data_IF_061002945624
#
_entry.id   IF_061002945624
#
_cell.length_a   1.000
_cell.length_b   1.000
_cell.length_c   1.000
_cell.angle_alpha   90.00
_cell.angle_beta   90.00
_cell.angle_gamma   90.00
#
_symmetry.space_group_name_H-M   'P 1'
#
loop_
_entity.id
_entity.type
_entity.pdbx_description
1 polymer ?
#
# COMPACT_ATOMS: atom_id res chain seq x y z
N UNK A 1 -12.65 -39.53 5.47
CA UNK A 1 -12.16 -38.72 6.53
C UNK A 1 -11.56 -37.49 6.06
N UNK A 2 -12.80 -36.59 6.58
CA UNK A 2 -12.74 -35.37 6.03
C UNK A 2 -12.25 -34.28 7.52
N UNK A 3 -10.68 -33.92 7.11
CA UNK A 3 -10.30 -33.05 8.32
C UNK A 3 -10.55 -31.61 8.13
N UNK A 4 -11.22 -31.17 8.85
CA UNK A 4 -11.97 -29.65 9.20
C UNK A 4 -10.66 -28.78 9.34
N UNK A 5 -10.91 -28.00 8.52
CA UNK A 5 -9.75 -26.83 8.34
C UNK A 5 -10.46 -25.43 9.38
N UNK A 6 -9.44 -25.97 10.59
CA UNK A 6 -9.98 -24.66 11.30
C UNK A 6 -9.44 -23.39 10.53
N UNK A 7 -10.32 -21.84 10.25
CA UNK A 7 -10.00 -20.67 10.18
C UNK A 7 -8.90 -20.43 11.34
N UNK A 8 -7.82 -20.35 11.32
CA UNK A 8 -7.38 -19.08 11.91
C UNK A 8 -7.50 -18.32 11.92
N UNK A 9 -8.48 -16.87 12.11
CA UNK A 9 -8.67 -15.70 11.54
C UNK A 9 -6.93 -15.27 12.86
N UNK A 10 -6.01 -15.00 12.42
CA UNK A 10 -5.03 -14.01 12.68
C UNK A 10 -5.18 -12.71 12.69
N UNK A 11 -5.45 -12.14 13.79
CA UNK A 11 -5.32 -11.02 13.81
C UNK A 11 -3.99 -10.25 13.76
N UNK A 12 -3.24 -10.08 13.00
CA UNK A 12 -1.72 -9.88 13.17
C UNK A 12 -1.85 -7.90 13.64
N UNK A 13 -1.64 -8.03 15.05
CA UNK A 13 -1.12 -6.59 15.44
C UNK A 13 0.33 -6.93 15.34
N UNK A 14 1.11 -7.41 13.92
CA UNK A 14 2.73 -7.24 14.23
C UNK A 14 3.49 -6.34 14.99
N UNK A 15 3.48 -6.29 16.05
CA UNK A 15 4.88 -5.55 16.41
C UNK A 15 6.51 -6.46 15.45
N UNK A 16 6.14 -5.63 14.50
CA UNK A 16 7.64 -6.15 13.39
C UNK A 16 8.60 -5.35 13.94
N UNK A 17 9.89 -6.21 14.73
CA UNK A 17 11.02 -6.15 15.29
C UNK A 17 12.15 -6.38 13.92
N UNK A 18 12.04 -4.88 13.37
CA UNK A 18 13.43 -4.81 12.70
C UNK A 18 15.02 -4.92 13.37
N UNK A 19 15.98 -6.12 13.18
CA UNK A 19 17.09 -6.10 13.32
C UNK A 19 17.74 -5.63 12.26
N UNK A 20 18.49 -4.49 11.86
CA UNK A 20 19.43 -4.09 10.58
C UNK A 20 20.70 -4.74 11.51
N UNK A 21 21.36 -5.62 10.43
CA UNK A 21 22.46 -6.21 10.74
C UNK A 21 23.24 -4.90 9.67
N UNK A 22 23.88 -4.47 10.44
CA UNK A 22 25.32 -3.86 9.89
C UNK A 22 26.58 -4.08 9.80
N UNK A 23 26.67 -5.46 8.70
CA UNK A 23 27.80 -6.22 8.24
C UNK A 23 29.31 -4.54 8.33
N UNK A 24 30.22 -4.55 8.85
CA UNK A 24 31.34 -4.16 8.59
C UNK A 24 31.64 -4.12 7.51
N UNK A 25 32.02 -2.75 6.75
CA UNK A 25 32.61 -2.32 5.42
C UNK A 25 34.15 -2.70 5.15
N UNK A 26 34.31 -3.83 4.76
CA UNK A 26 35.58 -4.14 4.77
C UNK A 26 36.33 -3.23 3.36
N UNK A 27 36.99 -2.59 3.82
CA UNK A 27 38.04 -1.67 2.43
C UNK A 27 38.20 -2.29 1.73
N UNK A 28 37.65 -2.70 0.27
CA UNK A 28 38.62 -2.66 -0.68
C UNK A 28 39.23 -2.39 -1.48
N UNK A 29 40.76 -2.46 -1.91
CA UNK A 29 41.28 -1.24 -2.80
C UNK A 29 40.56 -1.11 -3.89
N UNK A 30 40.66 -0.06 -4.51
CA UNK A 30 39.93 0.63 -5.89
C UNK A 30 41.20 0.03 -6.66
N UNK A 31 41.12 -0.73 -7.84
CA UNK A 31 41.60 -0.54 -8.99
C UNK A 31 40.67 0.17 -9.76
N UNK A 32 41.68 1.49 -10.28
CA UNK A 32 41.26 2.53 -10.90
C UNK A 32 41.22 2.12 -12.17
N UNK A 33 40.27 1.36 -13.12
CA UNK A 33 39.80 1.49 -14.69
C UNK A 33 38.42 2.46 -14.77
N UNK A 34 38.88 3.60 -15.13
CA UNK A 34 37.59 4.80 -15.39
C UNK A 34 36.58 3.98 -16.48
N UNK A 35 36.34 3.18 -16.00
CA UNK A 35 34.84 2.82 -17.26
C UNK A 35 34.20 3.96 -17.29
N UNK A 36 33.91 4.74 -18.71
CA UNK A 36 32.75 5.99 -18.61
C UNK A 36 31.41 4.97 -18.90
N UNK A 37 30.76 5.04 -17.40
CA UNK A 37 29.06 4.08 -17.58
C UNK A 37 28.30 4.94 -18.28
N UNK A 38 28.24 5.03 -19.34
CA UNK A 38 27.39 5.14 -20.26
C UNK A 38 25.76 4.77 -19.62
N UNK A 39 24.95 5.95 -19.44
CA UNK A 39 23.39 6.11 -19.19
C UNK A 39 22.80 4.89 -19.88
N UNK A 40 22.28 4.02 -19.02
CA UNK A 40 21.16 3.05 -19.54
C UNK A 40 20.67 3.34 -20.66
N UNK A 41 20.40 2.87 -21.89
CA UNK A 41 19.49 3.28 -22.95
C UNK A 41 17.73 3.47 -22.61
N UNK A 42 17.46 2.74 -21.32
CA UNK A 42 16.45 2.44 -20.90
C UNK A 42 16.21 4.34 -20.22
N UNK A 43 16.84 4.69 -19.13
CA UNK A 43 16.23 5.99 -18.33
C UNK A 43 15.71 7.12 -19.64
N UNK A 44 17.01 7.31 -20.90
CA UNK A 44 16.22 7.87 -21.97
C UNK A 44 14.50 8.02 -22.59
N UNK A 45 14.40 7.08 -22.23
CA UNK A 45 12.58 6.50 -22.28
C UNK A 45 11.55 6.76 -21.22
N UNK A 46 12.31 6.99 -20.07
CA UNK A 46 11.29 6.87 -19.04
C UNK A 46 10.71 8.25 -18.51
N UNK A 47 9.46 8.24 -18.52
CA UNK A 47 9.28 9.75 -17.93
C UNK A 47 8.59 9.90 -16.43
N UNK A 48 8.87 10.43 -15.91
CA UNK A 48 8.38 10.67 -14.30
C UNK A 48 6.84 11.22 -14.10
N UNK A 49 6.80 12.02 -15.22
CA UNK A 49 5.28 13.20 -15.31
C UNK A 49 4.05 11.93 -15.46
N UNK A 50 4.77 11.27 -16.51
CA UNK A 50 3.50 10.39 -17.21
C UNK A 50 3.10 9.31 -15.88
N UNK A 51 4.52 9.04 -14.96
CA UNK A 51 3.81 7.90 -13.82
C UNK A 51 2.86 8.67 -12.91
N UNK A 52 3.23 9.88 -12.93
CA UNK A 52 2.51 10.88 -11.65
C UNK A 52 0.95 11.04 -12.59
N UNK A 53 1.19 11.20 -13.86
CA UNK A 53 -0.32 11.61 -14.23
C UNK A 53 -1.69 9.83 -14.18
N UNK A 54 -0.34 8.96 -13.98
CA UNK A 54 -1.47 7.73 -13.49
C UNK A 54 -1.72 7.31 -11.95
N UNK A 55 -1.04 8.62 -10.70
CA UNK A 55 -0.96 8.67 -9.65
C UNK A 55 -2.03 9.08 -9.62
N UNK A 56 -2.03 10.47 -10.68
CA UNK A 56 -3.24 11.48 -9.86
C UNK A 56 -4.85 11.08 -10.30
N UNK A 57 -4.69 9.86 -11.60
CA UNK A 57 -6.12 9.56 -11.84
C UNK A 57 -6.81 8.78 -11.01
N UNK A 58 -5.95 7.34 -10.27
CA UNK A 58 -5.77 6.26 -9.17
C UNK A 58 -6.28 7.47 -7.49
N UNK A 59 -5.96 8.41 -7.44
CA UNK A 59 -5.93 8.22 -5.89
C UNK A 59 -6.85 10.08 -6.37
N UNK A 60 -6.83 10.73 -6.71
CA UNK A 60 -7.36 12.02 -7.18
C UNK A 60 -8.57 11.60 -7.99
N UNK A 61 -8.64 11.17 -9.60
CA UNK A 61 -10.07 10.71 -10.20
C UNK A 61 -10.51 9.38 -8.89
N UNK A 62 -10.11 8.19 -9.49
CA UNK A 62 -10.84 7.09 -8.33
C UNK A 62 -11.23 7.55 -7.13
N UNK A 63 -9.92 7.95 -5.97
CA UNK A 63 -9.80 8.27 -4.82
C UNK A 63 -9.53 6.25 -4.18
N UNK A 64 -10.12 6.67 -2.48
CA UNK A 64 -10.04 5.62 -1.89
C UNK A 64 -10.38 4.22 -2.35
N UNK A 65 -9.56 3.29 -2.74
CA UNK A 65 -9.75 1.95 -3.80
C UNK A 65 -9.64 0.54 -2.84
N UNK A 66 -10.30 0.19 -1.98
CA UNK A 66 -10.39 -1.00 -0.83
C UNK A 66 -10.72 -1.99 -1.56
N UNK A 67 -10.29 -3.30 -1.11
CA UNK A 67 -9.80 -4.31 -1.93
C UNK A 67 -10.99 -4.93 -1.89
N UNK A 68 -12.17 -5.37 -2.91
CA UNK A 68 -13.16 -5.84 -3.88
C UNK A 68 -14.17 -5.03 -3.80
N UNK A 69 -13.91 -3.59 -3.31
CA UNK A 69 -14.90 -2.32 -3.95
C UNK A 69 -14.68 -2.20 -5.17
N UNK A 70 -16.34 -0.96 -5.95
CA UNK A 70 -16.23 -0.83 -6.82
C UNK A 70 -15.12 0.05 -7.35
N UNK A 71 -14.16 1.34 -6.78
CA UNK A 71 -13.40 1.71 -6.98
C UNK A 71 -12.22 0.89 -7.13
N UNK A 72 -11.15 -0.18 -6.47
CA UNK A 72 -10.77 -0.96 -6.95
C UNK A 72 -11.03 -1.69 -8.04
N UNK A 73 -11.86 -2.08 -8.66
CA UNK A 73 -12.70 -2.82 -9.84
C UNK A 73 -12.60 -1.70 -11.09
N UNK A 74 -13.02 -0.22 -10.88
CA UNK A 74 -12.56 0.97 -11.78
C UNK A 74 -11.10 1.02 -12.02
N UNK A 75 -10.30 0.75 -10.81
CA UNK A 75 -8.88 1.10 -10.86
C UNK A 75 -8.17 -0.26 -11.76
N UNK A 76 -8.63 -1.41 -11.75
CA UNK A 76 -7.82 -2.54 -12.19
C UNK A 76 -8.55 -2.35 -14.16
N UNK A 77 -9.36 -1.87 -13.91
CA UNK A 77 -9.84 -1.53 -15.17
C UNK A 77 -8.88 -0.74 -16.07
N UNK A 78 -8.55 0.41 -15.46
CA UNK A 78 -7.88 1.78 -15.98
C UNK A 78 -6.64 0.94 -15.88
N UNK A 79 -6.44 0.46 -15.27
CA UNK A 79 -4.89 -0.06 -15.40
C UNK A 79 -4.58 -1.52 -16.85
N UNK A 80 -5.69 -2.07 -16.76
CA UNK A 80 -5.63 -3.05 -18.16
C UNK A 80 -5.90 -2.31 -19.81
N UNK A 81 -6.56 -1.29 -19.47
CA UNK A 81 -6.99 -0.44 -20.80
C UNK A 81 -5.77 0.42 -20.88
N UNK A 82 -4.42 0.91 -20.01
CA UNK A 82 -3.17 1.46 -20.25
C UNK A 82 -2.44 0.30 -20.70
N UNK A 83 -2.37 -1.10 -20.18
CA UNK A 83 -1.67 -1.83 -20.73
C UNK A 83 -1.82 -2.69 -21.95
N UNK A 84 -2.97 -3.11 -22.05
CA UNK A 84 -3.53 -2.66 -23.92
C UNK A 84 -3.28 -2.15 -24.38
N UNK A 85 -3.34 -0.54 -24.24
CA UNK A 85 -3.31 0.19 -25.26
C UNK A 85 -1.91 0.64 -25.96
N UNK A 86 -0.80 -0.11 -24.80
CA UNK A 86 0.43 -0.43 -25.25
C UNK A 86 0.91 -1.66 -25.88
N UNK A 87 -0.18 -2.69 -26.07
CA UNK A 87 0.00 -4.26 -26.88
C UNK A 87 0.02 -5.11 -26.02
N UNK A 88 0.25 -5.12 -24.94
CA UNK A 88 0.17 -6.20 -23.99
C UNK A 88 -0.91 -6.72 -23.71
N UNK A 89 -0.71 -8.40 -23.97
CA UNK A 89 -1.57 -9.20 -23.26
C UNK A 89 -2.12 -9.04 -21.94
N UNK A 90 -3.66 -8.80 -21.39
CA UNK A 90 -3.98 -8.88 -20.06
C UNK A 90 -4.85 -9.98 -19.76
N UNK A 91 -4.36 -10.40 -19.03
CA UNK A 91 -5.19 -11.20 -17.96
C UNK A 91 -5.65 -10.63 -16.83
N UNK A 92 -7.06 -10.76 -16.62
CA UNK A 92 -7.46 -10.34 -15.22
C UNK A 92 -7.87 -11.21 -14.42
N UNK A 93 -7.04 -11.89 -13.07
CA UNK A 93 -7.42 -13.22 -12.71
C UNK A 93 -8.01 -12.94 -11.08
N UNK A 94 -9.41 -13.33 -11.12
CA UNK A 94 -9.80 -12.70 -9.16
C UNK A 94 -9.80 -14.08 -8.52
N UNK A 95 -10.14 -13.22 -7.67
CA UNK A 95 -10.00 -13.75 -5.94
C UNK A 95 -10.86 -13.46 -5.46
N UNK A 96 -11.61 -13.80 -4.70
CA UNK A 96 -12.22 -13.61 -3.11
C UNK A 96 -11.53 -12.90 -1.97
N UNK A 97 -12.24 -12.13 -1.69
CA UNK A 97 -11.70 -10.99 -0.64
C UNK A 97 -13.06 -10.63 1.24
N UNK A 98 -12.34 -10.14 1.91
CA UNK A 98 -13.49 -10.39 2.91
C UNK A 98 -14.45 -9.57 2.63
N UNK A 99 -15.21 -9.59 3.27
CA UNK A 99 -16.31 -8.41 3.19
C UNK A 99 -15.28 -7.02 3.96
N UNK A 100 -15.90 -5.76 3.15
CA UNK A 100 -15.63 -4.45 3.58
C UNK A 100 -16.87 -3.82 4.09
N UNK A 101 -16.65 -2.83 5.15
CA UNK A 101 -17.60 -2.00 6.21
C UNK A 101 -16.80 -0.74 5.76
N UNK A 102 -17.53 0.23 5.32
CA UNK A 102 -17.56 1.43 4.69
C UNK A 102 -18.32 2.19 5.47
N UNK A 103 -18.06 3.61 6.15
CA UNK A 103 -18.46 4.59 6.35
C UNK A 103 -18.02 5.46 5.54
N UNK A 104 -19.50 6.22 5.46
CA UNK A 104 -19.42 7.95 4.54
C UNK A 104 -19.88 8.64 5.36
N UNK A 105 -18.92 9.93 5.19
CA UNK A 105 -19.47 11.36 5.84
C UNK A 105 -19.47 12.52 5.21
N UNK A 106 -20.90 12.85 5.08
CA UNK A 106 -21.03 14.46 4.53
C UNK A 106 -20.88 15.09 5.09
N UNK A 107 -19.68 16.39 4.98
CA UNK A 107 -19.88 17.60 5.78
C UNK A 107 -19.53 18.68 5.18
N UNK A 108 -19.71 20.17 6.07
CA UNK A 108 -19.09 20.98 5.00
C UNK A 108 -17.50 21.06 5.05
N UNK A 109 -16.72 19.88 5.33
CA UNK A 109 -15.54 19.89 5.15
C UNK A 109 -15.28 18.93 3.91
N UNK A 110 -15.98 17.85 3.58
CA UNK A 110 -15.93 17.47 2.61
C UNK A 110 -16.25 18.30 1.02
N UNK A 111 -15.37 19.07 0.55
CA UNK A 111 -15.39 19.90 -0.18
C UNK A 111 -15.83 19.49 -1.84
N UNK A 112 -15.48 17.76 -1.89
CA UNK A 112 -15.48 16.93 -3.40
C UNK A 112 -15.73 15.93 -3.36
N UNK A 113 -15.64 15.00 -2.22
CA UNK A 113 -16.10 13.70 -2.02
C UNK A 113 -16.70 13.46 -0.18
N UNK A 114 -17.37 12.30 -0.11
CA UNK A 114 -17.98 11.82 1.00
C UNK A 114 -16.72 11.46 1.41
N UNK A 115 -16.12 11.73 2.86
CA UNK A 115 -15.11 11.35 3.54
C UNK A 115 -15.63 10.02 4.10
N UNK A 116 -14.53 9.06 3.38
CA UNK A 116 -14.75 7.48 3.87
C UNK A 116 -13.97 7.77 5.21
N UNK A 117 -14.81 6.14 6.11
CA UNK A 117 -14.02 5.79 7.47
C UNK A 117 -14.57 4.61 7.67
N UNK A 118 -13.98 3.54 8.60
CA UNK A 118 -14.21 2.34 8.58
C UNK A 118 -15.78 2.06 9.80
N UNK A 119 -16.34 1.51 8.84
CA UNK A 119 -17.54 1.39 9.73
C UNK A 119 -17.37 0.24 10.05
N UNK A 120 -18.35 0.09 12.18
CA UNK A 120 -18.13 -1.04 12.90
C UNK A 120 -19.34 -2.26 12.60
N UNK A 121 -18.49 -3.36 12.23
CA UNK A 121 -19.44 -4.27 11.82
C UNK A 121 -21.01 -4.55 13.00
N UNK A 122 -20.63 -4.21 14.04
CA UNK A 122 -21.01 -4.56 15.04
C UNK A 122 -22.33 -3.44 15.45
N UNK A 123 -22.28 -2.04 14.29
CA UNK A 123 -22.58 -0.96 14.75
C UNK A 123 -24.16 -1.33 13.32
N UNK A 124 -24.77 0.10 13.60
CA UNK A 124 -26.04 0.42 12.60
C UNK A 124 -25.40 0.27 11.15
N UNK A 125 -25.52 -0.38 10.06
CA UNK A 125 -25.04 -0.08 8.94
C UNK A 125 -26.57 0.09 8.06
N UNK A 126 -26.44 1.20 7.53
CA UNK A 126 -27.43 1.57 6.77
C UNK A 126 -27.22 2.92 5.50
N UNK A 127 -27.62 2.27 4.71
CA UNK A 127 -27.45 3.40 3.27
C UNK A 127 -28.96 4.62 3.70
N UNK A 128 -29.28 4.60 4.52
CA UNK A 128 -30.00 5.60 5.30
C UNK A 128 -29.45 6.69 5.85
N UNK A 129 -29.02 8.06 5.45
CA UNK A 129 -28.63 9.22 6.48
C UNK A 129 -28.97 9.01 8.12
N UNK A 130 -27.90 9.16 9.30
CA UNK A 130 -28.27 9.32 10.19
C UNK A 130 -27.84 11.37 9.65
N UNK A 131 -28.46 11.87 10.42
CA UNK A 131 -28.52 13.40 10.50
C UNK A 131 -28.12 14.09 12.06
N UNK A 132 -27.35 14.43 11.97
CA UNK A 132 -27.08 15.16 13.86
C UNK A 132 -26.14 16.14 13.61
N UNK A 133 -26.34 17.33 15.17
CA UNK A 133 -25.02 17.87 15.33
C UNK A 133 -23.78 17.18 15.69
N UNK A 134 -22.75 17.34 15.64
CA UNK A 134 -21.56 17.31 15.85
C UNK A 134 -20.95 17.89 17.38
N UNK A 135 -20.83 16.55 18.42
CA UNK A 135 -20.19 17.32 19.59
C UNK A 135 -18.91 16.50 19.85
N UNK A 136 -17.65 17.52 20.21
CA UNK A 136 -16.36 16.84 20.73
C UNK A 136 -16.36 16.46 22.76
N UNK A 137 -16.20 15.27 22.69
CA UNK A 137 -16.32 15.30 24.23
C UNK A 137 -14.83 14.76 24.39
N UNK A 138 -14.37 15.05 25.54
CA UNK A 138 -12.74 14.42 25.90
C UNK A 138 -12.72 13.38 26.73
N UNK A 139 -12.33 12.14 26.97
CA UNK A 139 -12.23 11.26 27.52
C UNK A 139 -13.47 10.33 27.35
N UNK A 140 -14.58 10.27 28.24
CA UNK A 140 -15.81 9.49 28.00
C UNK A 140 -15.60 8.42 28.33
N UNK A 141 -14.30 7.56 29.10
CA UNK A 141 -14.29 6.13 29.28
C UNK A 141 -15.35 5.99 30.66
N UNK A 142 -15.60 7.44 31.40
CA UNK A 142 -16.65 7.23 32.55
C UNK A 142 -17.81 7.48 32.24
N UNK A 143 -18.83 7.39 32.60
CA UNK A 143 -20.33 8.08 32.54
C UNK A 143 -20.57 9.10 32.61
N UNK A 144 -19.85 9.24 33.43
CA UNK A 144 -19.70 11.01 34.16
C UNK A 144 -18.61 12.14 33.12
N UNK A 145 -18.19 11.50 32.54
CA UNK A 145 -17.48 12.05 31.48
C UNK A 145 -17.98 12.69 30.28
N UNK A 146 -19.40 11.98 30.07
CA UNK A 146 -20.33 12.23 28.70
C UNK A 146 -21.35 13.43 29.33
N UNK A 147 -21.12 14.41 28.79
CA UNK A 147 -22.49 15.65 29.19
C UNK A 147 -23.85 15.24 28.62
N UNK A 148 -25.16 15.40 29.04
CA UNK A 148 -26.26 15.48 29.32
C UNK A 148 -26.64 15.72 27.47
N UNK A 149 -25.58 16.91 27.00
CA UNK A 149 -26.02 17.50 25.39
C UNK A 149 -25.26 17.01 24.24
N UNK A 150 -24.88 15.37 24.64
CA UNK A 150 -24.78 14.18 23.90
C UNK A 150 -26.20 13.82 23.02
N UNK A 151 -27.14 13.81 24.17
CA UNK A 151 -28.93 13.60 23.49
C UNK A 151 -28.65 14.19 22.16
N UNK A 152 -29.09 13.26 21.18
CA UNK A 152 -29.81 13.60 20.03
C UNK A 152 -28.25 14.29 19.03
N UNK A 153 -27.12 14.00 18.99
CA UNK A 153 -26.08 14.31 18.37
C UNK A 153 -25.08 13.46 18.23
N UNK A 154 -24.23 13.80 17.06
CA UNK A 154 -22.74 12.53 17.08
C UNK A 154 -21.90 12.70 17.77
N UNK A 155 -21.49 11.95 18.46
CA UNK A 155 -20.21 12.23 19.56
C UNK A 155 -19.15 11.90 18.62
N UNK A 156 -17.65 12.98 18.80
CA UNK A 156 -16.48 12.90 18.41
C UNK A 156 -15.68 12.42 19.43
N UNK A 157 -14.86 11.39 19.70
CA UNK A 157 -14.03 11.13 20.66
C UNK A 157 -12.46 10.91 19.82
N UNK A 158 -11.80 11.21 20.73
CA UNK A 158 -10.22 10.76 20.80
C UNK A 158 -10.16 9.37 21.25
N UNK A 159 -10.05 8.38 20.43
CA UNK A 159 -10.43 6.84 20.83
C UNK A 159 -9.48 6.11 21.89
N UNK A 160 -10.31 5.70 22.74
CA UNK A 160 -9.46 5.32 23.85
C UNK A 160 -8.07 4.43 23.33
N UNK A 161 -7.09 4.08 24.31
CA UNK A 161 -5.94 3.59 23.79
C UNK A 161 -5.90 1.99 23.67
N UNK A 162 -6.98 1.04 24.16
CA UNK A 162 -7.19 -0.25 24.55
C UNK A 162 -8.65 -0.10 23.67
N UNK A 163 -9.18 -1.29 23.02
CA UNK A 163 -10.57 -1.82 22.56
C UNK A 163 -11.47 -2.00 23.79
N UNK A 164 -11.26 -2.14 24.92
CA UNK A 164 -11.99 -1.79 26.51
C UNK A 164 -12.30 -0.20 26.32
N UNK A 165 -11.24 0.50 26.17
CA UNK A 165 -11.62 2.09 26.42
C UNK A 165 -12.74 2.76 24.87
N UNK A 166 -12.40 2.01 24.45
CA UNK A 166 -13.49 2.91 23.05
C UNK A 166 -14.63 2.18 23.40
N UNK A 167 -14.63 1.31 23.18
CA UNK A 167 -16.24 -0.01 23.67
C UNK A 167 -16.90 1.37 24.92
N UNK A 168 -16.13 1.49 26.03
CA UNK A 168 -16.48 2.36 27.05
C UNK A 168 -17.06 3.27 26.60
N UNK A 169 -16.34 4.47 25.71
CA UNK A 169 -16.27 5.74 25.04
C UNK A 169 -17.84 5.70 24.17
N UNK A 170 -18.16 4.13 23.49
CA UNK A 170 -19.21 4.33 22.52
C UNK A 170 -20.66 4.10 23.46
N UNK A 171 -20.47 2.93 24.55
CA UNK A 171 -21.75 2.45 25.21
C UNK A 171 -21.98 3.46 26.04
N UNK A 172 -20.74 4.63 27.06
CA UNK A 172 -21.35 5.49 27.39
C UNK A 172 -22.52 6.96 26.77
N UNK A 173 -22.02 6.74 25.49
CA UNK A 173 -22.24 8.03 24.59
C UNK A 173 -23.75 7.31 23.92
N UNK A 174 -23.88 6.05 23.76
CA UNK A 174 -25.41 5.40 23.53
C UNK A 174 -26.04 5.65 24.55
N UNK A 175 -25.70 5.71 26.08
CA UNK A 175 -26.73 5.66 27.27
C UNK A 175 -27.01 7.07 27.71
N UNK A 176 -26.62 7.80 26.83
CA UNK A 176 -26.69 8.91 26.97
C UNK A 176 -27.43 9.62 25.52
N UNK A 177 -27.90 8.98 24.80
CA UNK A 177 -28.75 9.39 23.84
C UNK A 177 -28.21 9.73 22.67
N UNK A 178 -26.78 9.79 22.46
CA UNK A 178 -25.90 9.72 21.17
C UNK A 178 -26.65 9.14 19.83
N UNK A 179 -27.27 9.72 18.43
CA UNK A 179 -26.88 9.36 17.39
C UNK A 179 -26.26 8.57 16.78
N UNK A 180 -24.68 8.70 16.79
CA UNK A 180 -23.90 8.45 16.35
C UNK A 180 -22.61 8.28 17.15
N UNK A 181 -21.28 7.57 16.46
CA UNK A 181 -20.26 8.36 17.24
C UNK A 181 -18.84 8.08 16.05
N UNK A 182 -18.01 8.49 16.06
CA UNK A 182 -17.04 9.09 15.66
C UNK A 182 -15.97 8.96 16.21
N UNK A 183 -14.73 8.00 16.21
CA UNK A 183 -13.52 7.76 16.82
C UNK A 183 -12.59 7.93 16.22
N UNK A 184 -11.49 8.59 16.16
CA UNK A 184 -10.56 8.83 15.75
C UNK A 184 -9.32 8.32 16.63
N UNK A 185 -7.85 8.19 15.24
CA UNK A 185 -6.62 7.53 15.86
C UNK A 185 -5.97 8.46 16.55
N UNK A 186 -4.80 7.79 17.61
CA UNK A 186 -4.02 8.94 18.05
C UNK A 186 -2.79 8.85 17.03
N UNK A 187 -2.26 10.03 17.26
CA UNK A 187 -1.10 9.78 16.62
C UNK A 187 0.40 8.52 16.84
N UNK A 188 0.61 7.82 16.57
CA UNK A 188 1.48 6.63 17.03
C UNK A 188 2.21 7.17 17.00
N UNK A 189 2.79 5.99 18.19
CA UNK A 189 4.37 6.81 18.46
C UNK A 189 5.64 6.50 17.65
N UNK A 190 5.74 6.88 16.39
CA UNK A 190 6.63 6.65 15.53
C UNK A 190 6.18 7.62 14.62
N UNK A 191 5.21 8.82 14.83
CA UNK A 191 5.49 10.40 14.74
C UNK A 191 4.42 10.40 13.44
N UNK A 192 3.64 9.53 13.01
CA UNK A 192 2.73 8.82 11.78
C UNK A 192 1.56 9.35 12.36
N UNK A 193 0.57 9.95 11.42
CA UNK A 193 -0.67 10.10 11.69
C UNK A 193 -1.44 8.76 12.03
N UNK A 194 -2.24 9.04 13.00
CA UNK A 194 -3.21 7.74 12.93
C UNK A 194 -4.30 7.10 11.84
N UNK A 195 -4.06 6.41 11.68
CA UNK A 195 -4.81 5.92 10.15
C UNK A 195 -6.25 5.81 10.62
N UNK A 196 -7.14 5.34 9.56
CA UNK A 196 -8.59 4.81 9.75
C UNK A 196 -8.65 3.48 9.99
N UNK A 197 -9.58 3.24 10.54
CA UNK A 197 -9.92 1.74 11.21
C UNK A 197 -11.30 1.82 11.26
N UNK A 198 -12.12 0.10 11.51
CA UNK A 198 -13.12 -0.48 11.75
C UNK A 198 -12.71 -0.37 13.09
N UNK A 199 -14.11 -0.08 13.99
CA UNK A 199 -13.63 -0.49 15.63
C UNK A 199 -14.37 -1.53 15.81
N UNK A 200 -13.66 -2.59 16.68
CA UNK A 200 -14.25 -3.79 17.04
C UNK A 200 -15.21 -3.56 18.15
N UNK A 201 -16.43 -3.69 18.18
CA UNK A 201 -17.14 -3.20 19.09
C UNK A 201 -17.68 -4.81 20.21
N UNK A 202 -17.53 -5.16 21.25
CA UNK A 202 -17.75 -5.86 22.15
C UNK A 202 -19.13 -6.34 21.90
N UNK A 203 -20.49 -5.38 21.93
CA UNK A 203 -21.53 -5.31 21.95
C UNK A 203 -22.16 -4.40 20.67
N UNK A 204 -23.58 -5.47 19.92
CA UNK A 204 -23.90 -4.96 19.02
C UNK A 204 -24.62 -3.02 19.33
N UNK A 205 -24.72 -2.64 18.53
CA UNK A 205 -24.81 -1.08 18.70
C UNK A 205 -25.86 -0.34 17.60
N UNK A 206 -26.99 0.49 18.15
CA UNK A 206 -28.24 0.54 17.05
C UNK A 206 -27.97 1.84 16.46
N UNK A 207 -26.59 2.33 16.44
CA UNK A 207 -26.68 4.02 15.88
C UNK A 207 -24.97 3.08 15.17
N UNK A 208 -24.90 4.32 14.33
CA UNK A 208 -23.73 3.97 13.06
C UNK A 208 -22.64 4.42 14.25
N UNK A 209 -21.23 3.84 14.13
CA UNK A 209 -20.28 4.06 15.28
C UNK A 209 -18.81 3.74 13.83
N UNK A 210 -17.95 4.71 13.87
CA UNK A 210 -16.97 4.96 12.77
C UNK A 210 -15.50 5.22 13.27
N UNK A 211 -14.65 4.73 12.94
CA UNK A 211 -13.75 4.62 12.93
C UNK A 211 -12.68 5.99 12.37
N UNK A 212 -11.71 6.80 12.13
CA UNK A 212 -11.44 7.83 11.32
C UNK A 212 -9.95 8.35 11.96
N UNK A 213 -9.19 8.57 10.35
CA UNK A 213 -7.56 9.01 10.96
C UNK A 213 -7.73 10.25 11.77
N UNK A 214 -6.53 10.11 12.26
CA UNK A 214 -6.25 11.15 13.74
C UNK A 214 -6.50 12.48 12.41
N UNK A 215 -6.04 12.88 11.55
CA UNK A 215 -6.67 14.30 10.81
C UNK A 215 -7.82 14.81 10.35
N UNK A 216 -8.42 13.67 10.05
CA UNK A 216 -10.22 14.06 10.17
C UNK A 216 -10.88 14.43 11.43
N UNK A 217 -10.20 13.69 12.55
CA UNK A 217 -10.66 14.06 13.88
C UNK A 217 -10.18 15.28 14.17
N UNK A 218 -8.99 15.84 13.86
CA UNK A 218 -8.51 16.88 14.34
C UNK A 218 -9.29 18.13 13.10
N UNK A 219 -9.50 17.81 11.76
CA UNK A 219 -9.99 18.50 11.30
C UNK A 219 -11.59 18.77 11.51
N UNK A 220 -12.65 18.02 12.16
CA UNK A 220 -13.58 18.17 13.01
C UNK A 220 -13.47 19.03 14.34
N UNK A 221 -12.59 19.16 15.08
CA UNK A 221 -12.25 19.87 16.43
C UNK A 221 -11.95 20.99 15.93
N UNK A 222 -10.95 21.44 15.14
CA UNK A 222 -11.02 22.84 14.95
C UNK A 222 -12.26 23.23 13.82
N UNK A 223 -13.21 22.47 13.38
CA UNK A 223 -14.75 23.11 12.64
C UNK A 223 -15.89 23.69 13.93
N UNK A 224 -15.46 22.57 14.79
CA UNK A 224 -16.20 22.82 16.10
C UNK A 224 -15.79 24.16 16.61
N UNK A 225 -14.47 24.70 16.90
CA UNK A 225 -13.97 25.44 17.57
C UNK A 225 -14.31 26.71 16.91
N UNK A 226 -13.99 26.56 15.70
CA UNK A 226 -14.58 27.92 14.73
C UNK A 226 -16.19 27.85 15.05
N UNK A 227 -16.94 27.66 15.01
CA UNK A 227 -18.13 27.44 14.37
C UNK A 227 -19.61 27.02 15.80
N UNK A 228 -18.30 26.54 16.72
CA UNK A 228 -19.72 25.93 17.96
C UNK A 228 -20.03 25.03 17.54
N UNK A 229 -20.76 24.35 16.17
CA UNK A 229 -20.91 23.27 16.17
C UNK A 229 -21.07 22.75 14.56
N UNK A 230 -21.39 21.51 14.17
CA UNK A 230 -21.10 21.01 12.30
C UNK A 230 -22.02 20.18 12.47
N UNK A 231 -23.06 19.98 11.16
CA UNK A 231 -23.94 19.11 11.25
C UNK A 231 -23.38 18.24 9.81
N UNK A 232 -23.76 17.04 10.34
CA UNK A 232 -22.96 15.46 9.46
C UNK A 232 -24.07 14.77 9.13
N UNK A 233 -23.81 14.00 8.09
CA UNK A 233 -24.74 13.30 7.98
C UNK A 233 -23.77 11.67 7.76
N UNK A 234 -24.20 10.92 8.42
CA UNK A 234 -23.50 9.73 8.30
C UNK A 234 -24.57 8.09 7.67
N UNK A 235 -23.48 7.01 6.61
CA UNK A 235 -24.00 6.51 6.27
C UNK A 235 -22.93 5.42 6.14
N UNK A 236 -23.28 3.59 6.01
CA UNK A 236 -22.37 2.66 6.35
C UNK A 236 -22.73 1.72 5.23
N UNK A 237 -22.07 1.29 4.26
CA UNK A 237 -22.25 -0.27 3.75
C UNK A 237 -21.57 -1.43 4.33
N UNK A 238 -21.76 -2.52 4.09
CA UNK A 238 -21.82 -3.73 3.96
C UNK A 238 -21.62 -4.19 2.75
N UNK A 239 -20.46 -4.55 2.29
CA UNK A 239 -20.84 -4.86 1.19
C UNK A 239 -19.55 -6.58 1.09
N UNK A 240 -20.44 -7.81 0.87
CA UNK A 240 -19.79 -8.68 0.94
C UNK A 240 -19.48 -9.62 -0.32
N UNK A 241 -19.30 -10.51 0.06
CA UNK A 241 -19.33 -11.71 -1.47
C UNK A 241 -18.75 -11.06 -2.24
N UNK A 242 -17.32 -10.44 -1.77
CA UNK A 242 -16.44 -8.98 -3.04
C UNK A 242 -15.54 -10.33 -3.78
N UNK A 243 -14.94 -9.61 -4.74
CA UNK A 243 -14.19 -10.05 -5.30
C UNK A 243 -12.71 -9.20 -6.04
N UNK A 244 -11.62 -9.16 -6.15
CA UNK A 244 -10.20 -8.46 -6.04
C UNK A 244 -10.17 -9.20 -7.61
N UNK A 245 -8.94 -8.30 -8.35
CA UNK A 245 -8.53 -8.61 -9.59
C UNK A 245 -7.37 -8.30 -9.41
N UNK A 246 -6.15 -9.61 -9.72
CA UNK A 246 -4.89 -9.29 -10.04
C UNK A 246 -4.91 -8.94 -12.24
N UNK A 247 -4.42 -7.75 -12.25
CA UNK A 247 -4.12 -7.80 -13.66
C UNK A 247 -2.62 -7.73 -13.80
N UNK A 248 -2.82 -8.69 -15.02
CA UNK A 248 -1.21 -9.35 -15.76
C UNK A 248 -0.67 -9.19 -17.03
N UNK A 249 0.12 -8.63 -17.10
CA UNK A 249 0.28 -8.10 -18.55
C UNK A 249 1.73 -8.79 -19.04
N UNK A 250 2.00 -9.34 -20.12
CA UNK A 250 2.96 -10.05 -20.34
C UNK A 250 3.76 -9.72 -21.31
N UNK A 251 5.00 -9.73 -21.49
CA UNK A 251 5.38 -9.54 -23.13
C UNK A 251 6.20 -10.35 -23.23
N UNK A 252 6.20 -11.81 -24.09
CA UNK A 252 6.78 -12.68 -24.71
C UNK A 252 8.18 -12.20 -25.68
N UNK A 253 9.34 -12.95 -25.90
CA UNK A 253 10.17 -12.78 -26.71
C UNK A 253 9.79 -12.96 -28.39
N UNK A 254 9.95 -12.69 -28.84
CA UNK A 254 9.77 -12.40 -30.39
C UNK A 254 9.55 -14.25 -30.81
N UNK A 255 10.81 -14.90 -30.78
CA UNK A 255 10.68 -16.61 -30.73
C UNK A 255 11.02 -17.12 -29.42
N UNK A 256 9.16 -16.87 -28.81
CA UNK A 256 8.86 -17.64 -28.01
C UNK A 256 8.71 -19.23 -27.66
N UNK A 257 9.31 -20.19 -26.67
CA UNK A 257 9.44 -21.41 -26.81
C UNK A 257 8.36 -22.16 -25.70
N UNK A 258 7.73 -20.78 -24.84
CA UNK A 258 7.05 -21.14 -23.63
C UNK A 258 7.89 -21.27 -22.37
N UNK A 259 9.33 -21.71 -22.46
CA UNK A 259 10.35 -21.76 -21.06
C UNK A 259 11.37 -20.80 -21.30
N UNK A 260 11.22 -19.65 -21.41
CA UNK A 260 11.84 -18.48 -21.48
C UNK A 260 12.30 -17.90 -19.91
N UNK A 261 12.90 -17.42 -19.12
CA UNK A 261 12.82 -17.05 -18.25
C UNK A 261 11.81 -15.71 -17.98
N UNK A 262 11.06 -15.51 -16.74
CA UNK A 262 11.21 -14.16 -16.64
C UNK A 262 11.54 -12.96 -15.78
N UNK A 263 10.92 -12.13 -15.72
CA UNK A 263 11.22 -11.13 -14.90
C UNK A 263 9.88 -10.18 -14.72
N UNK A 264 9.84 -10.22 -13.06
CA UNK A 264 8.28 -9.43 -13.09
C UNK A 264 8.94 -8.21 -12.31
N UNK A 265 7.93 -7.23 -12.87
CA UNK A 265 7.99 -5.68 -11.85
C UNK A 265 6.25 -5.65 -11.18
N UNK A 266 6.38 -5.66 -10.04
CA UNK A 266 4.98 -5.82 -9.82
C UNK A 266 4.64 -4.15 -8.96
N UNK A 267 3.37 -4.43 -7.99
CA UNK A 267 2.96 -3.22 -7.09
C UNK A 267 1.60 -3.57 -6.86
N UNK A 268 0.81 -3.51 -5.83
CA UNK A 268 -0.36 -3.49 -5.54
C UNK A 268 -0.95 -1.85 -6.05
N UNK A 269 -2.10 -1.77 -5.99
CA UNK A 269 -3.38 -0.52 -6.67
C UNK A 269 -4.68 -0.28 -5.92
N UNK A 270 -4.59 -1.60 -4.57
CA UNK A 270 -5.49 -0.59 -3.78
C UNK A 270 -5.00 0.54 -2.97
N UNK A 271 -5.74 0.55 -2.16
CA UNK A 271 -5.16 1.30 -0.99
C UNK A 271 -6.54 1.21 0.32
N UNK A 272 -6.21 1.49 1.59
CA UNK A 272 -6.86 1.14 2.86
C UNK A 272 -7.99 2.28 2.76
N UNK A 273 -9.14 2.09 3.70
CA UNK A 273 -10.51 2.92 3.66
C UNK A 273 -9.86 4.27 4.26
N UNK A 274 -10.85 5.52 3.08
CA UNK A 274 -10.55 6.39 4.22
C UNK A 274 -9.40 7.10 3.27
N UNK A 275 -8.33 6.69 2.56
CA UNK A 275 -7.02 6.99 2.06
C UNK A 275 -7.23 7.28 0.56
N UNK A 276 -6.29 8.20 -0.16
CA UNK A 276 -6.46 8.38 -1.61
C UNK A 276 -5.58 7.60 -2.10
N UNK A 277 -4.45 7.07 -1.09
CA UNK A 277 -3.35 6.03 -1.26
C UNK A 277 -2.44 6.74 -2.86
N UNK A 278 -2.18 8.03 -3.04
CA UNK A 278 -1.09 8.60 -3.93
C UNK A 278 0.05 7.64 -3.95
N UNK A 279 0.77 7.57 -2.88
CA UNK A 279 1.89 7.43 -2.23
C UNK A 279 1.91 5.70 -2.11
N UNK A 280 0.94 5.40 -1.43
CA UNK A 280 0.75 4.13 -1.05
C UNK A 280 -0.73 3.38 -1.95
N UNK A 281 -0.95 2.66 -2.50
CA UNK A 281 0.49 2.39 -3.35
C UNK A 281 -0.16 2.98 -4.87
N UNK A 282 -0.46 4.08 -5.05
CA UNK A 282 -0.93 4.53 -6.59
C UNK A 282 0.58 5.03 -7.42
N UNK A 283 1.78 4.91 -6.47
CA UNK A 283 3.13 5.69 -6.94
C UNK A 283 3.52 4.66 -7.10
N UNK A 284 3.64 3.23 -6.99
CA UNK A 284 4.35 2.12 -7.55
C UNK A 284 3.20 1.02 -8.60
N UNK A 285 2.28 1.76 -8.55
CA UNK A 285 1.32 1.27 -10.07
C UNK A 285 1.58 1.91 -11.06
N UNK A 286 1.68 3.56 -10.28
CA UNK A 286 2.52 4.53 -12.10
C UNK A 286 3.40 4.17 -12.32
N UNK A 287 4.65 3.67 -11.22
CA UNK A 287 5.81 2.88 -11.94
C UNK A 287 5.88 2.11 -12.92
N UNK A 288 4.79 1.34 -12.10
CA UNK A 288 4.57 -0.04 -13.16
C UNK A 288 4.09 0.35 -14.70
N UNK A 289 3.38 1.51 -14.78
CA UNK A 289 2.67 1.29 -15.81
C UNK A 289 3.62 2.02 -16.80
N UNK A 290 4.40 3.52 -16.32
CA UNK A 290 5.79 3.78 -17.02
C UNK A 290 6.84 2.79 -17.64
N UNK A 291 7.37 2.02 -16.93
CA UNK A 291 7.86 1.15 -16.77
C UNK A 291 7.45 -0.13 -18.20
N UNK A 292 5.98 -0.61 -18.11
CA UNK A 292 5.47 -1.11 -19.19
C UNK A 292 5.55 -0.22 -20.52
N UNK A 293 4.94 0.39 -20.00
CA UNK A 293 5.47 1.11 -21.85
C UNK A 293 7.12 2.22 -22.32
N UNK A 294 7.93 1.97 -21.30
CA UNK A 294 9.49 2.34 -21.83
C UNK A 294 9.85 1.30 -21.93
N UNK A 295 9.66 -0.06 -22.08
CA UNK A 295 9.83 -1.30 -22.19
C UNK A 295 9.21 -2.23 -23.40
N UNK A 296 7.89 -1.49 -23.67
CA UNK A 296 7.03 -1.56 -25.22
C UNK A 296 7.88 -2.53 -26.47
N UNK A 297 8.94 -1.77 -26.82
CA UNK A 297 9.95 -1.70 -27.83
C UNK A 297 11.39 -2.54 -27.38
N UNK A 298 11.70 -2.85 -26.22
CA UNK A 298 12.33 -3.05 -25.67
C UNK A 298 13.05 -4.89 -26.32
N UNK A 299 13.79 -5.37 -27.08
CA UNK A 299 14.20 -6.62 -27.41
C UNK A 299 14.57 -7.64 -26.37
N UNK A 300 14.42 -8.23 -25.98
CA UNK A 300 14.59 -9.71 -25.14
C UNK A 300 14.36 -11.17 -25.80
N UNK A 301 15.15 -11.87 -24.61
CA UNK A 301 15.27 -13.61 -24.97
C UNK A 301 14.25 -14.10 -23.64
N UNK A 302 14.33 -13.15 -22.88
CA UNK A 302 13.31 -13.66 -21.67
C UNK A 302 11.84 -12.69 -21.97
N UNK A 303 11.23 -13.31 -21.16
CA UNK A 303 9.58 -12.40 -20.54
C UNK A 303 9.45 -11.90 -19.78
N UNK A 304 8.98 -10.58 -20.15
CA UNK A 304 8.64 -9.73 -18.62
C UNK A 304 7.35 -9.54 -18.35
N UNK A 305 6.91 -9.61 -17.06
CA UNK A 305 6.00 -9.42 -16.60
C UNK A 305 5.48 -8.30 -15.71
N UNK A 306 4.12 -7.48 -15.92
CA UNK A 306 4.12 -6.31 -15.51
C UNK A 306 2.55 -6.51 -14.90
N UNK A 307 2.71 -7.23 -13.39
CA UNK A 307 1.75 -7.45 -12.41
C UNK A 307 1.38 -5.93 -11.52
N UNK A 308 0.24 -5.32 -11.13
CA UNK A 308 -0.62 -4.98 -10.22
C UNK A 308 -1.68 -6.04 -9.80
N UNK A 309 -0.95 -5.78 -8.38
CA UNK A 309 -1.96 -6.97 -7.64
C UNK A 309 -3.13 -6.26 -6.90
N UNK A 310 -4.61 -7.06 -6.68
CA UNK A 310 -5.43 -6.30 -5.87
C UNK A 310 -5.38 -6.45 -3.88
N UNK A 311 -6.11 -6.12 -3.32
CA UNK A 311 -6.33 -6.32 -1.97
C UNK A 311 -5.17 -6.93 -0.96
N UNK A 312 -3.74 -5.86 -1.58
CA UNK A 312 -2.68 -6.12 -0.26
C UNK A 312 -2.98 -5.71 0.94
N UNK A 313 -3.30 -4.20 0.77
CA UNK A 313 -3.86 -4.06 2.26
C UNK A 313 -4.77 -4.88 3.52
N UNK A 314 -4.92 -5.94 2.36
CA UNK A 314 -6.27 -6.55 3.29
C UNK A 314 -5.60 -8.07 3.60
N UNK A 315 -3.91 -8.32 3.59
CA UNK A 315 -3.08 -8.90 3.88
C UNK A 315 -2.29 -9.57 2.92
N UNK A 316 -2.02 -9.47 1.73
CA UNK A 316 -1.32 -9.48 0.88
C UNK A 316 -2.08 -10.60 -0.50
N UNK A 317 -3.31 -10.51 -0.33
CA UNK A 317 -4.20 -12.06 -0.58
C UNK A 317 -4.50 -12.07 -2.21
N UNK A 318 -3.67 -10.74 -2.95
CA UNK A 318 -3.38 -10.66 -4.15
C UNK A 318 -2.04 -11.63 -4.54
N UNK A 319 -0.72 -11.17 -4.76
CA UNK A 319 0.05 -11.40 -4.56
C UNK A 319 0.23 -13.25 -4.34
N UNK A 320 -0.33 -13.43 -2.85
CA UNK A 320 -0.61 -14.61 -2.15
C UNK A 320 -1.29 -15.78 -3.30
N UNK A 321 -2.39 -15.47 -3.77
CA UNK A 321 -3.17 -15.41 -4.63
C UNK A 321 -2.71 -16.02 -5.65
N UNK A 322 -1.98 -15.18 -6.33
CA UNK A 322 -1.16 -14.88 -7.49
C UNK A 322 -0.16 -16.33 -7.35
N UNK A 323 0.80 -15.91 -6.57
CA UNK A 323 1.84 -17.08 -6.31
C UNK A 323 1.54 -18.73 -6.08
N UNK A 324 0.58 -19.18 -5.16
CA UNK A 324 0.03 -19.90 -5.13
C UNK A 324 -0.79 -20.50 -6.16
N UNK A 325 -1.17 -19.76 -7.44
CA UNK A 325 -1.35 -20.27 -8.53
C UNK A 325 -0.41 -20.88 -9.66
N UNK A 326 0.72 -20.50 -9.51
CA UNK A 326 1.99 -20.77 -9.80
C UNK A 326 2.06 -22.29 -9.74
N UNK A 327 2.42 -23.33 -10.75
CA UNK A 327 3.16 -24.18 -10.63
C UNK A 327 4.79 -24.21 -10.67
N UNK A 328 5.64 -25.51 -10.18
CA UNK A 328 6.74 -25.15 -9.95
C UNK A 328 7.22 -24.97 -11.11
N UNK A 329 7.09 -25.52 -12.23
CA UNK A 329 7.65 -24.81 -13.52
C UNK A 329 8.10 -23.42 -13.92
N UNK A 330 6.60 -22.90 -12.95
CA UNK A 330 5.94 -21.22 -13.54
C UNK A 330 7.05 -20.62 -13.05
N UNK A 331 6.86 -20.88 -11.18
CA UNK A 331 7.89 -20.68 -10.72
C UNK A 331 10.14 -20.83 -10.67
N UNK A 332 9.93 -21.48 -11.13
CA UNK A 332 11.47 -21.79 -11.59
C UNK A 332 11.98 -21.12 -13.02
N UNK A 333 11.08 -20.65 -13.58
CA UNK A 333 11.06 -19.46 -14.69
C UNK A 333 11.50 -18.13 -14.66
N UNK A 334 10.64 -17.80 -13.18
CA UNK A 334 11.02 -16.47 -12.64
C UNK A 334 12.29 -16.19 -11.71
N UNK A 335 13.40 -15.35 -12.29
CA UNK A 335 14.49 -15.03 -11.79
C UNK A 335 14.33 -13.88 -10.98
N UNK A 336 13.70 -13.15 -10.69
CA UNK A 336 13.31 -12.07 -9.84
C UNK A 336 11.91 -11.52 -10.09
N UNK A 337 11.71 -10.89 -8.52
CA UNK A 337 10.59 -9.96 -8.78
C UNK A 337 10.79 -8.43 -8.50
N UNK A 338 10.82 -7.29 -8.60
CA UNK A 338 10.96 -5.95 -8.49
C UNK A 338 9.43 -5.32 -8.02
N UNK A 339 9.41 -5.22 -6.55
CA UNK A 339 7.89 -4.82 -6.18
C UNK A 339 8.17 -3.44 -5.58
N UNK A 340 7.52 -2.71 -6.32
CA UNK A 340 7.38 -1.26 -6.41
C UNK A 340 6.33 -0.85 -5.06
N UNK A 341 6.75 -0.41 -3.95
CA UNK A 341 5.70 -0.04 -3.12
C UNK A 341 6.23 1.44 -2.24
N UNK A 342 5.51 2.42 -2.25
CA UNK A 342 5.70 3.62 -1.85
C UNK A 342 6.73 4.47 -2.28
N UNK A 343 6.91 4.44 -3.82
CA UNK A 343 8.45 4.92 -4.46
C UNK A 343 8.59 6.16 -4.96
N UNK A 344 7.30 7.31 -4.09
CA UNK A 344 7.29 8.67 -4.59
C UNK A 344 6.99 9.47 -3.48
N UNK A 345 6.91 9.21 -2.16
CA UNK A 345 7.09 10.00 -1.23
C UNK A 345 8.05 11.65 -0.93
N UNK A 346 7.34 12.68 -0.86
CA UNK A 346 8.33 13.93 -0.56
C UNK A 346 8.67 13.93 1.18
N UNK A 347 8.69 12.82 1.47
CA UNK A 347 8.30 13.05 3.17
C UNK A 347 10.12 13.20 3.86
N UNK A 348 10.87 13.98 4.23
CA UNK A 348 11.99 14.06 4.17
C UNK A 348 13.19 13.27 5.25
N UNK A 349 12.27 12.69 5.76
CA UNK A 349 12.81 12.15 6.34
C UNK A 349 13.22 10.62 5.87
N UNK A 350 12.26 10.32 4.61
CA UNK A 350 12.13 8.97 4.02
C UNK A 350 13.80 9.45 2.68
N UNK A 351 14.82 9.31 3.23
CA UNK A 351 15.89 9.74 2.71
C UNK A 351 16.55 8.60 1.68
N UNK A 352 16.19 7.32 1.96
CA UNK A 352 16.82 6.66 0.46
C UNK A 352 15.73 5.48 -0.02
N UNK A 353 16.09 4.87 -1.50
CA UNK A 353 15.63 4.08 -1.66
C UNK A 353 16.54 2.62 -1.48
N UNK A 354 14.88 1.92 -1.05
CA UNK A 354 15.85 0.86 -0.18
C UNK A 354 15.43 -0.55 -0.97
N UNK A 355 16.50 -1.55 -1.27
CA UNK A 355 15.79 -2.90 -1.98
C UNK A 355 15.61 -3.61 -0.85
N UNK A 356 14.80 -4.12 -0.23
CA UNK A 356 14.50 -4.75 0.83
C UNK A 356 14.32 -6.47 0.42
N UNK A 357 14.06 -7.45 1.42
CA UNK A 357 13.84 -8.67 1.57
C UNK A 357 13.67 -9.42 3.09
N UNK A 358 12.57 -10.00 3.16
CA UNK A 358 11.81 -10.19 4.14
C UNK A 358 13.18 -10.48 5.34
N UNK A 359 14.13 -11.40 4.88
CA UNK A 359 15.08 -11.59 6.07
C UNK A 359 16.17 -10.77 5.96
N UNK A 360 16.24 -10.13 4.92
CA UNK A 360 17.78 -8.89 4.88
C UNK A 360 18.65 -9.86 4.03
N UNK A 361 18.43 -10.78 3.97
CA UNK A 361 19.17 -11.20 2.63
C UNK A 361 20.02 -11.05 1.43
N UNK A 362 21.02 -10.56 1.29
CA UNK A 362 20.62 -10.59 -0.66
C UNK A 362 20.37 -12.15 -1.71
N UNK A 363 19.61 -10.88 -3.07
CA UNK A 363 19.32 -12.10 -3.95
C UNK A 363 19.70 -11.29 -5.53
N UNK A 364 18.73 -12.15 -5.97
CA UNK A 364 19.38 -11.74 -7.63
C UNK A 364 18.91 -10.41 -7.82
N UNK A 365 17.41 -9.81 -7.08
CA UNK A 365 16.83 -8.73 -7.31
C UNK A 365 17.56 -7.76 -6.50
N UNK A 366 18.11 -7.69 -5.38
CA UNK A 366 18.76 -6.21 -4.51
C UNK A 366 20.37 -6.42 -4.98
N UNK A 367 20.91 -7.26 -5.45
CA UNK A 367 21.99 -7.00 -6.28
C UNK A 367 22.15 -6.41 -7.61
N UNK A 368 20.85 -6.54 -8.19
CA UNK A 368 20.34 -5.78 -9.79
C UNK A 368 20.30 -4.14 -9.06
N UNK A 369 19.28 -4.06 -7.98
CA UNK A 369 19.35 -2.62 -7.69
C UNK A 369 20.68 -2.16 -7.50
N UNK A 370 21.77 -2.71 -6.74
CA UNK A 370 22.45 -1.74 -5.92
C UNK A 370 23.92 -1.68 -7.25
N UNK A 371 23.51 -2.52 -8.54
CA UNK A 371 24.22 -2.33 -9.30
C UNK A 371 23.43 -1.35 -10.30
N UNK A 372 22.28 -1.43 -10.49
CA UNK A 372 21.69 0.14 -10.90
C UNK A 372 22.22 1.37 -10.50
N UNK A 373 21.93 1.23 -8.80
CA UNK A 373 22.64 2.50 -8.52
C UNK A 373 23.70 3.14 -8.91
N UNK A 374 25.03 1.69 -8.47
CA UNK A 374 26.45 2.27 -9.25
C UNK A 374 26.33 3.00 -10.34
N UNK A 375 25.69 2.14 -11.50
CA UNK A 375 25.83 2.56 -12.83
C UNK A 375 25.46 4.26 -13.04
N UNK A 376 24.03 4.80 -12.07
CA UNK A 376 24.06 5.77 -11.91
C UNK A 376 24.39 6.60 -11.25
N UNK A 377 25.24 6.66 -11.17
CA UNK A 377 26.29 7.57 -9.30
C UNK A 377 25.05 7.72 -8.94
N UNK A 378 24.48 6.78 -8.21
CA UNK A 378 23.20 7.16 -7.57
C UNK A 378 23.46 6.54 -5.19
N UNK A 379 24.02 7.29 -4.93
CA UNK A 379 24.15 6.07 -3.34
C UNK A 379 23.70 6.67 -2.71
N UNK A 380 22.04 6.47 -2.77
CA UNK A 380 20.97 6.64 -2.37
C UNK A 380 20.28 5.14 -2.04
N UNK A 381 20.75 4.40 -3.06
CA UNK A 381 19.99 2.71 -3.08
C UNK A 381 21.23 2.14 -1.80
N UNK A 382 20.04 1.20 -0.68
CA UNK A 382 20.30 0.54 -0.48
C UNK A 382 19.66 -1.05 -0.26
N UNK A 383 20.13 -1.79 0.69
CA UNK A 383 19.87 -2.97 0.81
C UNK A 383 19.27 -3.09 2.29
N UNK A 384 18.03 -3.51 2.47
CA UNK A 384 17.08 -3.71 4.59
C UNK A 384 16.70 -5.18 4.34
N UNK A 385 16.07 -4.82 5.37
CA UNK A 385 14.74 -5.94 5.95
C UNK A 385 13.66 -5.74 5.65
N UNK A 386 12.71 -5.84 5.43
CA UNK A 386 11.41 -5.72 5.77
C UNK A 386 10.34 -6.59 5.11
N UNK A 387 9.38 -7.11 5.53
CA UNK A 387 8.49 -8.04 5.66
C UNK A 387 7.24 -8.18 5.42
N UNK A 388 6.66 -6.99 4.76
CA UNK A 388 5.06 -6.71 4.64
C UNK A 388 5.23 -6.20 3.25
N UNK A 389 5.29 -6.49 2.19
CA UNK A 389 4.50 -6.42 1.46
C UNK A 389 4.34 -7.56 0.12
N UNK A 390 4.33 -6.97 -0.97
CA UNK A 390 4.18 -8.61 -1.90
C UNK A 390 5.04 -9.00 -2.63
N UNK A 391 5.88 -8.81 -2.32
CA UNK A 391 7.22 -9.31 -2.41
C UNK A 391 7.51 -10.78 -1.37
N UNK A 392 6.70 -10.72 -0.34
CA UNK A 392 6.70 -11.74 0.69
C UNK A 392 6.32 -13.00 0.26
N UNK A 393 5.21 -13.29 -0.26
CA UNK A 393 4.92 -14.39 -0.87
C UNK A 393 5.68 -15.08 -1.79
N UNK A 394 6.24 -14.03 -2.96
CA UNK A 394 7.39 -14.66 -3.53
C UNK A 394 8.65 -15.42 -3.01
N UNK A 395 9.00 -14.79 -1.90
CA UNK A 395 10.31 -15.09 -1.41
C UNK A 395 9.53 -16.32 -0.48
N UNK A 396 8.66 -16.39 0.25
CA UNK A 396 8.52 -17.49 0.94
C UNK A 396 7.81 -19.18 0.02
N UNK A 397 7.99 -18.44 -1.18
CA UNK A 397 8.05 -19.41 -2.38
C UNK A 397 9.02 -19.86 -3.11
N UNK A 398 10.24 -19.37 -2.60
CA UNK A 398 11.59 -19.60 -2.93
C UNK A 398 12.13 -18.76 -4.16
N UNK A 399 11.51 -17.49 -4.66
CA UNK A 399 11.54 -16.78 -6.03
C UNK A 399 12.44 -15.38 -5.34
N UNK A 400 13.18 -15.25 -6.32
CA UNK A 400 14.04 -14.11 -5.45
C UNK A 400 13.14 -12.78 -5.87
N UNK A 401 12.90 -12.38 -4.72
CA UNK A 401 12.10 -10.85 -4.79
C UNK A 401 12.74 -10.05 -3.94
N UNK A 402 12.29 -8.67 -4.22
CA UNK A 402 12.26 -6.82 -3.15
C UNK A 402 11.25 -6.43 -3.43
N UNK A 403 11.39 -5.56 -2.29
CA UNK A 403 10.21 -4.29 -2.19
C UNK A 403 11.42 -3.23 -2.28
N UNK A 404 11.22 -2.60 -3.15
CA UNK A 404 11.37 -0.94 -3.70
C UNK A 404 10.34 0.00 -3.08
N UNK A 405 10.75 0.61 -2.01
CA UNK A 405 10.66 1.99 -0.93
C UNK A 405 11.52 2.71 -0.52
N UNK A 406 10.93 4.27 -0.47
CA UNK A 406 11.43 4.87 -0.02
C UNK A 406 11.29 5.27 1.50
N UNK A 407 12.55 5.22 2.62
CA UNK A 407 12.43 4.92 3.82
C UNK A 407 13.56 5.54 4.16
N UNK A 408 13.81 5.95 5.55
CA UNK A 408 14.77 6.83 6.12
C UNK A 408 14.73 5.78 7.70
N UNK A 409 16.01 5.90 8.35
CA UNK A 409 16.04 4.80 9.79
C UNK A 409 16.84 5.95 10.50
N UNK A 410 16.79 6.05 11.77
CA UNK A 410 17.57 6.96 12.81
C UNK A 410 18.24 6.46 12.89
N UNK A 411 19.46 7.67 13.00
CA UNK A 411 21.07 7.38 12.99
C UNK A 411 21.35 6.75 14.31
N UNK A 412 20.75 6.96 15.60
CA UNK A 412 20.61 7.01 16.90
C UNK A 412 19.59 5.33 17.25
N UNK A 413 18.50 5.42 16.52
CA UNK A 413 17.82 3.62 17.17
C UNK A 413 17.57 3.37 15.62
N UNK A 414 18.33 2.67 14.84
CA UNK A 414 17.83 1.85 13.54
C UNK A 414 16.37 0.79 13.45
N UNK A 415 15.82 0.92 14.95
CA UNK A 415 14.29 -0.02 15.13
C UNK A 415 13.35 1.45 15.06
N UNK A 416 13.85 2.63 14.89
CA UNK A 416 13.19 3.27 14.34
C UNK A 416 13.17 3.89 12.79
N UNK A 417 12.15 3.63 12.12
CA UNK A 417 12.27 3.44 10.86
C UNK A 417 11.03 5.08 9.84
N UNK A 418 10.95 5.42 9.22
CA UNK A 418 10.41 6.58 8.34
C UNK A 418 9.89 6.29 7.05
N UNK A 419 8.93 5.73 7.03
CA UNK A 419 8.59 5.83 5.34
C UNK A 419 7.64 6.47 4.63
N UNK A 420 6.17 7.24 5.41
CA UNK A 420 5.63 8.07 5.37
C UNK A 420 4.49 8.68 6.46
N UNK A 421 4.81 10.67 6.68
CA UNK A 421 3.87 10.67 7.66
C UNK A 421 2.47 10.49 7.77
N UNK A 422 1.85 10.39 6.59
CA UNK A 422 0.40 10.56 6.19
C UNK A 422 -0.09 9.19 5.53
N UNK A 423 1.23 7.81 5.81
CA UNK A 423 0.93 6.66 5.48
C UNK A 423 -0.83 6.50 5.77
N UNK A 424 -1.49 5.95 5.07
CA UNK A 424 -3.14 5.05 5.57
C UNK A 424 -3.90 6.16 5.75
N UNK A 425 -3.77 7.77 5.37
CA UNK A 425 -4.40 8.56 5.49
C UNK A 425 -5.22 9.18 4.20
N UNK A 426 -6.39 10.39 4.95
CA UNK A 426 -6.62 11.33 3.90
C UNK A 426 -5.84 12.36 3.20
N UNK A 427 -4.61 12.32 3.83
CA UNK A 427 -3.56 13.24 3.52
C UNK A 427 -2.52 12.46 2.34
N UNK A 428 -2.45 11.40 2.60
CA UNK A 428 -1.59 10.92 0.92
C UNK A 428 -2.27 11.25 -0.39
N UNK A 429 -2.10 11.84 -0.56
CA UNK A 429 -2.36 13.25 -2.10
C UNK A 429 -1.15 13.13 -2.51
N UNK A 430 -1.63 13.68 -3.80
CA UNK A 430 -0.12 14.06 -4.84
C UNK A 430 -0.01 15.06 -4.23
N UNK A 431 -0.73 16.46 -4.15
CA UNK A 431 -0.01 17.51 -4.17
C UNK A 431 0.60 17.11 -3.09
N UNK A 432 0.40 16.81 -1.78
CA UNK A 432 0.97 16.92 -0.61
C UNK A 432 2.45 16.25 -0.49
N UNK A 433 2.16 15.04 -1.05
CA UNK A 433 2.90 14.03 -0.44
C UNK A 433 3.79 12.93 -1.46
N UNK A 434 3.68 13.76 -3.16
CA UNK A 434 4.19 13.06 -4.09
C UNK A 434 5.64 13.89 -4.59
N UNK A 435 6.22 13.16 -4.69
CA UNK A 435 7.80 14.28 -5.31
C UNK A 435 8.33 13.49 -6.36
N UNK A 436 8.00 14.23 -7.72
CA UNK A 436 8.59 13.78 -8.97
C UNK A 436 10.38 13.14 -9.11
N UNK A 437 11.12 13.93 -8.40
CA UNK A 437 12.14 13.96 -8.17
C UNK A 437 12.53 12.52 -7.77
N UNK A 438 12.01 11.95 -6.90
CA UNK A 438 12.12 10.80 -5.93
C UNK A 438 11.32 9.40 -7.05
N UNK A 439 10.32 9.24 -7.71
CA UNK A 439 9.57 9.15 -8.49
C UNK A 439 10.85 8.72 -10.18
N UNK A 440 11.49 9.83 -10.27
CA UNK A 440 11.89 9.73 -11.42
C UNK A 440 13.12 8.58 -11.07
N UNK A 441 14.21 8.95 -9.80
CA UNK A 441 14.88 7.67 -9.06
C UNK A 441 14.40 6.40 -8.91
N UNK A 442 13.55 6.59 -8.55
CA UNK A 442 12.84 4.94 -8.61
C UNK A 442 12.86 3.92 -9.96
N UNK A 443 12.17 4.84 -11.03
CA UNK A 443 12.08 4.58 -12.56
C UNK A 443 13.35 4.20 -12.40
N UNK A 444 14.48 5.08 -13.05
CA UNK A 444 15.14 4.85 -13.02
C UNK A 444 16.52 3.84 -12.68
N UNK A 445 16.39 3.41 -11.19
CA UNK A 445 17.22 2.51 -10.51
C UNK A 445 16.55 1.06 -10.91
N UNK A 446 14.82 0.95 -10.54
CA UNK A 446 14.06 -0.42 -11.09
C UNK A 446 14.36 -0.36 -12.69
N UNK A 447 14.29 0.41 -13.82
CA UNK A 447 14.08 0.24 -14.94
C UNK A 447 15.51 -0.17 -15.46
N UNK A 448 16.82 0.31 -14.96
CA UNK A 448 18.08 -0.05 -14.81
C UNK A 448 17.96 -1.50 -14.19
N UNK A 449 17.84 -1.97 -13.53
CA UNK A 449 18.20 -3.18 -12.87
C UNK A 449 17.05 -4.64 -13.64
N UNK A 450 16.01 -3.98 -14.20
CA UNK A 450 15.43 -4.81 -14.46
C UNK A 450 15.77 -5.06 -16.19
N UNK A 451 16.34 -3.56 -16.76
CA UNK A 451 16.84 -3.94 -18.23
C UNK A 451 18.09 -5.16 -18.12
N UNK A 452 19.48 -4.56 -17.45
CA UNK A 452 20.25 -5.49 -16.86
C UNK A 452 19.70 -6.79 -16.96
N UNK A 453 18.68 -7.39 -15.98
CA UNK A 453 18.29 -8.69 -15.63
C UNK A 453 18.11 -9.21 -17.23
N UNK A 454 17.09 -8.34 -17.54
CA UNK A 454 16.85 -9.53 -19.22
C UNK A 454 18.27 -9.67 -20.07
N UNK A 455 19.05 -8.73 -20.10
CA UNK A 455 20.43 -8.94 -21.32
C UNK A 455 21.20 -9.84 -20.82
N UNK A 456 21.24 -9.97 -19.32
CA UNK A 456 22.14 -10.66 -18.63
C UNK A 456 21.70 -12.27 -19.34
N UNK A 457 23.26 -12.91 -19.70
CA UNK A 457 22.97 -14.85 -19.50
C UNK A 457 22.40 -15.34 -18.42
N UNK A 458 21.38 -16.04 -18.43
CA UNK A 458 20.91 -16.73 -17.44
C UNK A 458 22.21 -18.09 -17.02
N UNK A 459 22.37 -17.31 -15.68
CA UNK A 459 23.23 -19.00 -14.79
C UNK A 459 23.34 -19.96 -15.03
N UNK A 460 23.90 -20.58 -15.79
CA UNK A 460 23.90 -21.77 -15.93
C UNK A 460 24.00 -22.48 -14.58
N UNK A 461 22.65 -23.29 -13.99
CA UNK A 461 23.20 -24.42 -12.73
C UNK A 461 23.80 -24.99 -13.08
N UNK A 462 24.67 -25.59 -12.23
CA UNK A 462 25.58 -26.96 -12.35
C UNK A 462 24.58 -27.71 -11.94
N UNK A 463 24.63 -28.45 -13.29
CA UNK A 463 24.14 -29.75 -12.85
C UNK A 463 24.41 -30.59 -12.21
N UNK A 464 24.55 -30.72 -11.68
CA UNK A 464 24.71 -31.88 -10.16
C UNK A 464 24.40 -33.11 -10.94
N UNK A 465 25.51 -33.54 -11.50
CA UNK A 465 25.85 -34.58 -12.20
C UNK A 465 25.23 -36.03 -10.99
N UNK A 466 23.87 -36.88 -11.23
CA UNK A 466 23.54 -37.85 -11.04
C UNK A 466 24.02 -39.00 -10.43
#
# INVERSE_FOLDING_TARGET
MRKSLKQKIVSSLLAVSLAVSLAPIGQAKADSTSEVTQTPSITKQIDPNRAIEHVRFLSETIGPRPGGTKSEEWASRYIGMQLKSMGYEVEYQPFQVPDQYVGFIESPLSTKRNWQAGAAPNALISTEAVTAPLIFVQGGTKLEDIPNEVNGKIVLFERGTTVTDYNKQVENAVSKGAKGVLLYSLIGGRGNYGQTFNPRLMKKQSIPVFGLAYAQGNAFKEEIAKKGTTILSLKARHESKLTSLNVIAKKKPKKSTGNEKAVVVSSHYDSVVGAPGANDNASGTGLVLELARAFQNVETDKEIRFITFGSEETGLLGSDYYVNSLSQKERDRILGVFNADMVATNYDKAKNLYAMTPDGSTNFVTDAALQAGKQLNNDLVLQGKFGSSDHVPFAEAGIPAALFIWMGVDSWNPLIYHIEKVYHTPQDNVLENISPERMRMALDVIGTGVYNSLQKPVPQTEQKAA
#
